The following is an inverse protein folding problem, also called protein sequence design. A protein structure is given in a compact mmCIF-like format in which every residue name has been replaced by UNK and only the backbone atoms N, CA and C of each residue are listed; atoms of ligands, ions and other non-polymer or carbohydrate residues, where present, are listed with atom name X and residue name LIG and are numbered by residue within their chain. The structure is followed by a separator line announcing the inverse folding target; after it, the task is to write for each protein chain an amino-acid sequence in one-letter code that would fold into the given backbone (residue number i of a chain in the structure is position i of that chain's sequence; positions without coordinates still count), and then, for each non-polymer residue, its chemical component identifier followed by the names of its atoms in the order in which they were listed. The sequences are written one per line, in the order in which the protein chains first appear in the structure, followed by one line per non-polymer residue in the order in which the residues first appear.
data_IF_842307635769
#
_entry.id   IF_842307635769
#
_cell.length_a   1.000
_cell.length_b   1.000
_cell.length_c   1.000
_cell.angle_alpha   90.00
_cell.angle_beta   90.00
_cell.angle_gamma   90.00
#
_symmetry.space_group_name_H-M   'P 1'
#
loop_
_entity.id
_entity.type
_entity.pdbx_description
1 polymer ?
#
# COMPACT_ATOMS: atom_id res chain seq x y z
N UNK A 1 -4.02 19.56 -4.00
CA UNK A 1 -2.95 18.72 -4.67
C UNK A 1 -1.55 19.11 -4.37
N UNK A 2 -1.16 20.28 -3.66
CA UNK A 2 0.41 20.28 -3.75
C UNK A 2 0.87 19.80 -2.49
N UNK A 3 -0.05 19.98 -1.06
CA UNK A 3 0.16 18.90 0.18
C UNK A 3 0.93 17.60 0.17
N UNK A 4 0.27 16.75 -0.88
CA UNK A 4 0.74 15.01 -0.97
C UNK A 4 2.14 14.69 -1.75
N UNK A 5 2.17 15.33 -2.86
CA UNK A 5 3.40 15.71 -3.53
C UNK A 5 5.05 15.79 -3.20
N UNK A 6 4.42 17.16 -1.72
CA UNK A 6 5.37 17.36 -0.79
C UNK A 6 5.76 16.48 -0.16
N UNK A 7 4.42 15.97 0.62
CA UNK A 7 4.79 14.70 1.62
C UNK A 7 5.57 13.59 1.14
N UNK A 8 5.05 13.33 -0.11
CA UNK A 8 5.88 12.22 -0.82
C UNK A 8 7.33 12.11 -0.65
N UNK A 9 7.72 13.33 -1.51
CA UNK A 9 8.94 13.55 -1.64
C UNK A 9 10.00 13.87 -0.33
N UNK A 10 9.46 14.50 0.95
CA UNK A 10 9.89 14.54 1.75
C UNK A 10 9.99 12.71 2.51
N UNK A 11 8.75 12.21 2.56
CA UNK A 11 8.65 10.54 3.05
C UNK A 11 9.92 9.34 2.33
N UNK A 12 10.23 9.86 1.08
CA UNK A 12 11.25 8.98 0.12
C UNK A 12 12.61 9.09 -0.04
N UNK A 13 12.63 10.35 1.00
CA UNK A 13 14.23 11.05 1.69
C UNK A 13 14.63 10.94 2.72
N UNK A 14 13.96 10.42 3.93
CA UNK A 14 13.64 10.71 5.23
C UNK A 14 14.70 9.34 5.34
N UNK A 15 16.09 9.57 5.95
CA UNK A 15 16.95 8.90 6.51
C UNK A 15 16.38 7.61 7.37
N UNK A 16 15.26 7.86 8.13
CA UNK A 16 14.85 6.87 9.08
C UNK A 16 13.92 6.47 8.23
N UNK A 17 13.17 5.57 8.44
CA UNK A 17 12.15 4.60 7.04
C UNK A 17 11.51 4.84 6.08
N UNK A 18 12.57 5.38 5.26
CA UNK A 18 12.12 5.62 4.07
C UNK A 18 10.70 5.24 3.43
N UNK A 19 9.89 5.45 2.61
CA UNK A 19 8.88 5.14 2.11
C UNK A 19 9.47 4.22 0.67
N UNK A 20 10.08 2.89 1.12
CA UNK A 20 10.31 1.96 0.09
C UNK A 20 9.33 0.81 0.08
N UNK A 21 9.05 0.19 -1.46
CA UNK A 21 8.04 -0.67 -1.88
C UNK A 21 9.22 -2.18 -1.46
N UNK A 22 9.01 -3.09 -0.30
CA UNK A 22 9.31 -3.83 -0.33
C UNK A 22 9.39 -5.11 -1.22
N UNK A 23 10.49 -6.25 -1.33
CA UNK A 23 10.81 -7.11 -2.36
C UNK A 23 9.46 -8.24 -2.38
N UNK A 24 8.27 -8.34 -1.48
CA UNK A 24 7.49 -9.01 -1.47
C UNK A 24 5.90 -8.15 -0.86
N UNK A 25 6.59 -6.82 -1.68
CA UNK A 25 4.83 -6.11 -1.52
C UNK A 25 3.79 -6.46 -2.90
N UNK A 26 2.97 -6.22 -2.67
CA UNK A 26 1.83 -6.53 -3.61
C UNK A 26 1.24 -4.87 -3.87
N UNK A 27 1.78 -4.44 -4.89
CA UNK A 27 0.95 -2.91 -5.53
C UNK A 27 -0.48 -3.74 -5.92
N UNK A 28 -1.13 -2.63 -5.07
CA UNK A 28 -2.77 -2.46 -5.28
C UNK A 28 -2.77 -0.79 -5.58
N UNK A 29 -3.60 -0.50 -7.14
CA UNK A 29 -4.13 0.49 -8.01
C UNK A 29 -5.53 0.64 -7.19
N UNK A 30 -5.72 1.23 -6.40
CA UNK A 30 -7.05 2.05 -6.09
C UNK A 30 -7.92 2.67 -6.77
N UNK A 31 -6.94 3.45 -7.83
CA UNK A 31 -7.49 5.06 -8.48
C UNK A 31 -8.97 4.84 -8.86
N UNK A 32 -9.40 3.74 -9.58
CA UNK A 32 -10.79 3.32 -9.87
C UNK A 32 -11.62 2.45 -9.45
N UNK A 33 -11.22 2.38 -7.84
CA UNK A 33 -11.97 1.14 -7.04
C UNK A 33 -13.11 1.94 -5.82
N UNK A 34 -14.59 1.33 -5.64
CA UNK A 34 -14.79 2.01 -4.25
C UNK A 34 -14.71 1.84 -2.88
N UNK A 35 -14.82 2.33 -1.85
CA UNK A 35 -14.13 1.96 -0.97
C UNK A 35 -15.02 0.41 -0.45
N UNK A 36 -16.26 -0.20 -1.00
CA UNK A 36 -15.87 -1.55 -0.49
C UNK A 36 -15.31 -2.65 -1.44
N UNK A 37 -15.12 -2.45 -2.59
CA UNK A 37 -14.35 -3.18 -3.24
C UNK A 37 -12.94 -3.04 -3.16
N UNK A 38 -12.10 -2.03 -2.83
CA UNK A 38 -11.02 -1.77 -1.99
C UNK A 38 -10.95 -2.58 -1.10
N UNK A 39 -11.43 -2.57 0.13
CA UNK A 39 -11.43 -3.40 1.53
C UNK A 39 -11.62 -5.20 1.24
N UNK A 40 -12.75 -5.11 0.39
CA UNK A 40 -12.98 -6.69 -0.19
C UNK A 40 -11.79 -7.57 -0.43
N UNK A 41 -11.27 -6.36 -1.53
CA UNK A 41 -9.60 -6.82 -1.81
C UNK A 41 -8.51 -6.91 -0.92
N UNK A 42 -8.10 -5.69 -0.45
CA UNK A 42 -7.62 -6.17 0.87
C UNK A 42 -7.77 -7.43 1.45
N UNK A 43 -8.90 -7.59 2.31
CA UNK A 43 -9.40 -8.92 2.92
C UNK A 43 -9.01 -9.77 2.71
N UNK A 44 -9.18 -9.71 1.17
CA UNK A 44 -9.04 -11.38 0.60
C UNK A 44 -7.71 -11.60 0.29
N UNK A 45 -6.46 -10.46 -0.49
CA UNK A 45 -5.20 -10.85 0.20
C UNK A 45 -4.36 -11.03 1.39
N UNK A 46 -5.24 -10.34 2.35
CA UNK A 46 -4.74 -11.02 4.20
C UNK A 46 -4.62 -11.93 4.04
N UNK A 47 -6.16 -12.82 4.13
CA UNK A 47 -6.74 -13.62 4.05
C UNK A 47 -5.84 -14.78 3.58
N UNK A 48 -5.28 -14.57 2.27
CA UNK A 48 -4.67 -15.34 1.58
C UNK A 48 -3.14 -15.85 2.15
N UNK A 49 -2.49 -14.39 2.63
CA UNK A 49 -1.35 -14.71 2.95
C UNK A 49 -1.25 -15.36 4.17
N UNK A 50 -2.13 -14.68 5.11
CA UNK A 50 -2.27 -15.55 6.49
C UNK A 50 -2.86 -17.28 6.43
N UNK A 51 -3.45 -17.45 5.70
CA UNK A 51 -3.82 -18.84 5.37
C UNK A 51 -2.90 -19.74 4.26
N UNK A 52 -2.19 -19.38 3.54
CA UNK A 52 -0.77 -19.98 2.64
C UNK A 52 0.33 -20.06 4.28
N UNK A 53 0.06 -19.30 5.45
CA UNK A 53 1.22 -19.90 6.67
C UNK A 53 0.72 -20.89 7.34
N UNK A 54 -0.83 -21.65 6.82
CA UNK A 54 -0.84 -22.62 7.70
C UNK A 54 -0.15 -24.47 7.10
#
# INVERSE_FOLDING_TARGET
MKNVQERDHIDSTREDSPLVKAADAIEIDNSDMTLDEQFDKILRLAKMTIEDCE
#
